data_IF_586003280799
#
_entry.id   IF_586003280799
#
_cell.length_a   1.000
_cell.length_b   1.000
_cell.length_c   1.000
_cell.angle_alpha   90.00
_cell.angle_beta   90.00
_cell.angle_gamma   90.00
#
_symmetry.space_group_name_H-M   'P 1'
#
loop_
_entity.id
_entity.type
_entity.pdbx_description
1 polymer ?
#
# COMPACT_ATOMS: atom_id res chain seq x y z
N UNK A 1 -15.76 15.51 23.56
CA UNK A 1 -15.53 16.79 22.47
C UNK A 1 -15.34 16.15 21.05
N UNK A 2 -15.54 16.51 19.83
CA UNK A 2 -15.81 16.49 17.95
C UNK A 2 -14.54 16.21 18.06
N UNK A 3 -14.15 14.74 17.59
CA UNK A 3 -12.73 14.77 17.23
C UNK A 3 -12.40 15.84 16.07
N UNK A 4 -10.95 16.27 15.37
CA UNK A 4 -10.57 17.20 14.81
C UNK A 4 -10.98 16.57 13.64
N UNK A 5 -11.74 15.89 12.56
CA UNK A 5 -12.02 14.89 11.90
C UNK A 5 -13.21 15.86 11.46
N UNK A 6 -13.96 15.52 12.43
CA UNK A 6 -15.56 16.02 12.59
C UNK A 6 -15.45 18.27 12.50
N UNK A 7 -14.50 18.30 13.27
CA UNK A 7 -14.07 19.67 13.37
C UNK A 7 -13.75 20.26 11.78
N UNK A 8 -13.06 19.87 10.91
CA UNK A 8 -12.81 19.82 9.45
C UNK A 8 -13.86 19.98 8.43
N UNK A 9 -14.72 18.39 9.04
CA UNK A 9 -15.66 18.16 7.74
C UNK A 9 -16.91 19.09 8.13
N UNK A 10 -17.14 19.96 9.10
CA UNK A 10 -18.16 20.61 9.66
C UNK A 10 -17.33 22.46 9.00
N UNK A 11 -16.13 22.48 9.11
CA UNK A 11 -15.91 23.88 8.87
C UNK A 11 -15.53 23.80 6.73
N UNK A 12 -15.48 22.68 6.48
CA UNK A 12 -15.11 22.37 4.68
C UNK A 12 -16.74 23.48 4.38
N UNK A 13 -17.74 23.62 4.64
CA UNK A 13 -18.71 24.76 4.02
C UNK A 13 -18.28 25.98 3.66
N UNK A 14 -17.42 26.36 4.48
CA UNK A 14 -17.38 28.02 4.93
C UNK A 14 -16.18 28.55 4.40
N UNK A 15 -15.20 27.20 3.74
CA UNK A 15 -13.45 27.15 3.60
C UNK A 15 -13.32 28.26 2.15
N UNK A 16 -12.29 29.26 2.48
CA UNK A 16 -11.41 29.37 1.36
C UNK A 16 -11.03 28.41 0.44
N UNK A 17 -10.86 28.92 -0.58
CA UNK A 17 -9.74 28.34 -1.29
C UNK A 17 -8.76 27.52 -1.08
N UNK A 18 -8.04 28.35 -0.47
CA UNK A 18 -6.43 28.03 0.86
C UNK A 18 -6.72 27.26 1.56
N UNK A 19 -7.93 27.62 2.43
CA UNK A 19 -8.49 26.69 3.48
C UNK A 19 -9.26 25.36 3.30
N UNK A 20 -9.76 25.20 1.61
CA UNK A 20 -10.30 24.15 1.44
C UNK A 20 -8.96 23.36 1.06
N UNK A 21 -7.89 23.49 0.68
CA UNK A 21 -6.55 22.83 0.25
C UNK A 21 -6.05 22.36 1.33
N UNK A 22 -6.05 23.16 2.53
CA UNK A 22 -5.74 22.42 3.84
C UNK A 22 -6.23 21.99 4.41
N UNK A 23 -7.83 21.99 4.52
CA UNK A 23 -9.03 20.80 5.02
C UNK A 23 -8.69 19.54 4.26
N UNK A 24 -8.58 19.75 3.10
CA UNK A 24 -8.72 18.23 2.12
C UNK A 24 -7.12 17.58 3.04
N UNK A 25 -6.16 18.49 2.87
CA UNK A 25 -4.48 17.53 3.29
C UNK A 25 -4.59 16.90 4.73
N UNK A 26 -5.57 17.93 5.60
CA UNK A 26 -5.59 17.46 6.71
C UNK A 26 -6.79 15.98 6.74
N UNK A 27 -7.87 16.01 6.35
CA UNK A 27 -8.99 14.90 6.62
C UNK A 27 -7.89 13.82 5.77
N UNK A 28 -7.02 13.60 4.82
CA UNK A 28 -6.06 12.94 3.98
C UNK A 28 -5.18 12.47 4.72
N UNK A 29 -4.41 13.50 5.57
CA UNK A 29 -3.38 12.91 6.14
C UNK A 29 -3.12 13.38 7.46
N UNK A 30 -4.61 13.08 8.36
CA UNK A 30 -4.42 13.07 9.51
C UNK A 30 -3.90 12.35 10.34
N UNK A 31 -2.76 11.43 10.03
CA UNK A 31 -1.73 10.75 10.66
C UNK A 31 -0.63 11.00 10.31
N UNK A 32 -0.56 11.84 9.28
CA UNK A 32 1.17 12.25 8.73
C UNK A 32 0.98 13.64 9.54
N UNK A 33 -0.37 14.14 10.15
CA UNK A 33 0.11 15.10 11.05
C UNK A 33 1.04 15.11 12.44
N UNK A 34 1.08 14.52 13.00
CA UNK A 34 2.18 14.37 13.68
C UNK A 34 3.58 14.48 13.60
N UNK A 35 3.65 14.33 12.52
CA UNK A 35 5.32 14.63 11.96
C UNK A 35 5.14 15.89 11.13
N UNK A 36 4.11 16.70 10.43
CA UNK A 36 4.69 17.55 10.02
C UNK A 36 4.62 19.58 10.53
N UNK A 37 5.29 19.86 9.89
CA UNK A 37 5.45 21.30 10.50
C UNK A 37 4.69 22.60 9.48
N UNK A 38 4.35 23.56 10.23
CA UNK A 38 3.57 24.56 9.40
C UNK A 38 4.23 24.60 8.31
N UNK A 39 5.74 24.67 8.19
CA UNK A 39 6.31 25.02 7.04
C UNK A 39 6.65 23.83 5.96
N UNK A 40 6.32 22.63 6.35
CA UNK A 40 6.34 21.42 5.64
C UNK A 40 5.22 21.29 5.05
N UNK A 41 3.72 21.48 5.33
CA UNK A 41 2.12 22.02 4.64
C UNK A 41 2.41 22.89 3.83
N UNK A 42 2.68 24.10 4.17
CA UNK A 42 3.01 25.31 3.48
C UNK A 42 3.43 25.16 2.36
N UNK A 43 4.69 24.31 2.32
CA UNK A 43 5.79 24.12 1.15
C UNK A 43 5.03 22.76 0.22
N UNK A 44 4.16 21.66 0.82
CA UNK A 44 3.21 20.53 -0.28
C UNK A 44 2.03 21.10 -0.46
N UNK A 45 1.90 22.45 -0.36
CA UNK A 45 0.34 23.26 -0.61
C UNK A 45 0.51 24.28 -1.25
N UNK A 46 1.75 24.96 -1.45
CA UNK A 46 1.82 26.27 -2.13
C UNK A 46 1.47 27.44 -1.38
N UNK A 47 0.88 27.48 -0.22
CA UNK A 47 0.87 27.94 1.33
C UNK A 47 1.80 29.06 2.01
N UNK A 48 1.64 29.85 2.86
CA UNK A 48 2.67 30.27 3.54
C UNK A 48 2.02 29.63 5.04
N UNK A 49 3.22 29.22 5.59
CA UNK A 49 3.19 28.59 7.14
C UNK A 49 2.07 29.49 7.64
N UNK A 50 2.32 30.98 7.62
CA UNK A 50 1.25 31.54 8.10
C UNK A 50 -0.57 31.10 8.03
N UNK A 51 -0.42 30.84 6.61
CA UNK A 51 -1.70 30.81 6.62
C UNK A 51 -2.21 29.10 6.89
N UNK A 52 -1.29 28.62 7.09
CA UNK A 52 -2.12 26.79 7.64
C UNK A 52 -1.83 27.17 9.14
N UNK A 53 -0.85 28.37 9.55
CA UNK A 53 -1.05 28.82 11.26
C UNK A 53 -2.74 29.49 11.88
N UNK A 54 -2.98 29.94 10.84
CA UNK A 54 -4.09 30.94 10.62
C UNK A 54 -5.63 29.98 10.76
N UNK A 55 -5.35 28.96 9.37
CA UNK A 55 -6.52 28.08 9.24
C UNK A 55 -6.53 27.09 11.00
N UNK A 56 -5.16 26.44 11.12
CA UNK A 56 -5.41 25.62 12.81
C UNK A 56 -5.83 26.44 13.54
N UNK A 57 -6.02 27.93 13.82
CA UNK A 57 -6.53 28.64 14.66
C UNK A 57 -8.24 28.38 14.49
N UNK A 58 -8.51 28.98 13.64
CA UNK A 58 -10.13 28.99 12.60
C UNK A 58 -10.21 27.41 13.20
N UNK A 59 -10.12 26.46 13.03
CA UNK A 59 -10.54 25.62 13.18
C UNK A 59 -10.61 24.84 15.52
N UNK A 60 -10.25 25.67 16.07
CA UNK A 60 -10.45 25.62 17.43
C UNK A 60 -9.23 25.61 18.43
N UNK A 61 -7.60 25.45 17.54
CA UNK A 61 -6.38 25.27 18.11
C UNK A 61 -5.54 25.89 18.12
N UNK A 62 -4.57 26.27 19.22
CA UNK A 62 -3.90 27.46 18.80
C UNK A 62 -2.74 27.35 18.53
N UNK A 63 -2.43 25.72 18.04
CA UNK A 63 -1.16 25.47 17.40
C UNK A 63 -1.16 24.17 16.70
N UNK A 64 -0.31 23.92 15.85
CA UNK A 64 -0.67 22.46 15.23
C UNK A 64 0.01 21.32 16.11
N UNK A 65 0.36 21.71 17.18
CA UNK A 65 0.89 20.82 18.34
C UNK A 65 0.19 20.26 19.18
N UNK A 66 -1.15 20.94 19.60
CA UNK A 66 -2.26 20.80 19.60
C UNK A 66 -2.91 19.84 19.43
N UNK A 67 -2.87 20.33 17.90
CA UNK A 67 -3.64 19.03 16.80
C UNK A 67 -3.00 17.43 17.14
N UNK A 68 -1.34 17.64 17.39
CA UNK A 68 -0.79 16.37 17.59
C UNK A 68 -1.00 15.51 18.65
N UNK A 69 -1.23 16.59 19.88
CA UNK A 69 -1.82 16.31 21.03
C UNK A 69 -2.90 15.31 21.04
N UNK A 70 -3.94 15.43 20.44
CA UNK A 70 -5.45 15.34 19.91
C UNK A 70 -4.98 13.87 19.24
N UNK A 71 -4.45 13.87 18.52
CA UNK A 71 -4.30 12.73 17.41
C UNK A 71 -4.00 11.67 18.28
N UNK A 72 -2.70 11.72 18.91
CA UNK A 72 -1.99 10.84 19.87
C UNK A 72 -3.20 10.25 20.87
N UNK A 73 -3.64 11.16 21.61
CA UNK A 73 -4.51 10.71 22.83
C UNK A 73 -5.79 9.96 22.12
N UNK A 74 -6.12 10.51 21.17
CA UNK A 74 -7.23 9.07 19.82
C UNK A 74 -6.47 7.54 19.53
N UNK A 75 -4.90 8.06 19.94
CA UNK A 75 -4.45 6.16 19.59
C UNK A 75 -4.09 6.81 18.35
N UNK A 76 -3.94 8.18 18.00
CA UNK A 76 -2.85 7.89 16.23
C UNK A 76 -1.33 8.21 16.59
N UNK A 77 -0.73 7.64 17.32
CA UNK A 77 0.89 7.55 17.68
C UNK A 77 1.30 7.48 16.87
N UNK A 78 2.43 8.41 16.33
CA UNK A 78 3.39 8.15 15.57
C UNK A 78 4.33 7.10 16.02
N UNK A 79 4.54 6.15 15.51
CA UNK A 79 5.39 5.24 15.53
C UNK A 79 7.02 6.07 15.84
N UNK A 80 7.41 5.73 16.93
CA UNK A 80 8.06 6.23 17.90
C UNK A 80 9.51 6.06 17.13
N UNK A 81 10.59 7.04 16.45
CA UNK A 81 11.31 6.59 16.17
C UNK A 81 12.86 5.48 16.68
N UNK A 82 12.27 5.35 18.04
CA UNK A 82 13.01 4.68 18.75
C UNK A 82 11.78 3.78 19.88
N UNK A 83 11.41 2.59 19.92
CA UNK A 83 11.44 1.49 20.69
C UNK A 83 10.55 1.72 21.24
N UNK A 84 9.27 2.44 21.85
CA UNK A 84 8.39 2.91 22.80
C UNK A 84 7.01 2.66 22.60
N UNK A 85 6.34 2.09 22.04
CA UNK A 85 4.78 1.49 22.63
C UNK A 85 4.23 0.78 21.77
N UNK A 86 4.27 -0.48 22.03
CA UNK A 86 3.39 -1.41 21.76
C UNK A 86 1.86 -1.63 21.95
N UNK A 87 1.54 -1.68 21.41
CA UNK A 87 -0.38 -1.91 22.03
C UNK A 87 -0.37 -2.44 23.36
N UNK A 88 -1.24 -1.90 23.81
CA UNK A 88 -1.42 -2.89 25.89
C UNK A 88 -1.30 -4.26 25.72
N UNK A 89 -1.84 -3.96 24.29
CA UNK A 89 -1.61 -6.08 23.95
C UNK A 89 -1.02 -6.31 22.69
N UNK A 90 0.25 -6.35 22.44
CA UNK A 90 0.51 -6.36 21.18
C UNK A 90 -0.07 -7.71 20.24
N UNK A 91 0.23 -9.14 21.42
CA UNK A 91 -0.69 -10.46 20.97
C UNK A 91 -2.21 -9.99 19.92
N UNK A 92 -3.32 -9.35 20.65
CA UNK A 92 -4.89 -9.46 20.88
C UNK A 92 -4.84 -8.04 19.31
N UNK A 93 -3.83 -7.39 19.18
CA UNK A 93 -3.70 -6.54 18.12
C UNK A 93 -3.42 -7.38 16.72
N UNK A 94 -2.09 -8.20 16.80
CA UNK A 94 -1.76 -8.83 15.53
C UNK A 94 -2.84 -10.30 15.30
N UNK A 95 -3.59 -10.71 16.89
CA UNK A 95 -4.78 -11.70 15.89
C UNK A 95 -5.55 -10.61 15.25
N UNK A 96 -6.34 -9.44 15.75
CA UNK A 96 -7.28 -9.12 14.78
C UNK A 96 -6.72 -8.52 13.53
N UNK A 97 -5.32 -7.98 13.42
CA UNK A 97 -5.01 -7.74 12.18
C UNK A 97 -5.02 -8.87 11.15
N UNK A 98 -4.61 -10.09 11.79
CA UNK A 98 -4.39 -11.27 10.46
C UNK A 98 -6.27 -11.54 10.41
N UNK A 99 -6.82 -11.85 11.76
CA UNK A 99 -8.40 -12.05 11.29
C UNK A 99 -9.10 -11.09 10.25
N UNK A 100 -8.86 -10.05 10.54
CA UNK A 100 -8.75 -8.75 9.06
C UNK A 100 -8.58 -9.14 8.00
N UNK A 101 -7.22 -9.61 7.82
CA UNK A 101 -6.77 -10.34 6.64
C UNK A 101 -7.50 -11.30 5.52
N UNK A 102 -8.14 -12.16 6.75
CA UNK A 102 -8.60 -13.52 5.99
C UNK A 102 -10.22 -13.01 5.84
N UNK A 103 -10.75 -11.67 6.27
CA UNK A 103 -11.67 -11.33 5.50
C UNK A 103 -11.66 -10.38 4.33
N UNK A 104 -10.57 -10.54 3.46
CA UNK A 104 -10.15 -10.02 2.86
C UNK A 104 -10.90 -10.89 1.21
N UNK A 105 -10.54 -12.03 1.32
CA UNK A 105 -11.45 -12.75 0.42
C UNK A 105 -12.28 -12.53 0.21
N UNK A 106 -13.47 -12.23 0.74
CA UNK A 106 -15.08 -12.13 0.55
C UNK A 106 -15.20 -10.66 0.44
N UNK A 107 -14.27 -9.46 -0.02
CA UNK A 107 -14.58 -8.63 -0.53
C UNK A 107 -14.68 -8.92 -2.24
N UNK A 108 -15.88 -8.09 -2.99
CA UNK A 108 -15.87 -7.97 -4.29
C UNK A 108 -15.00 -7.44 -5.42
N UNK A 109 -14.06 -6.90 -5.09
CA UNK A 109 -12.57 -7.03 -5.69
C UNK A 109 -11.90 -8.43 -5.97
N UNK A 110 -12.09 -9.46 -4.98
CA UNK A 110 -11.16 -10.47 -4.83
C UNK A 110 -11.22 -11.50 -6.02
N UNK A 111 -12.17 -11.53 -6.34
CA UNK A 111 -12.86 -12.41 -7.55
C UNK A 111 -12.22 -12.02 -8.97
N UNK A 112 -12.18 -10.81 -9.21
CA UNK A 112 -11.62 -10.46 -10.49
C UNK A 112 -9.87 -10.06 -10.04
N UNK A 113 -9.51 -9.68 -9.20
CA UNK A 113 -8.24 -9.55 -8.83
C UNK A 113 -7.56 -10.75 -9.20
N UNK A 114 -7.46 -11.82 -8.17
CA UNK A 114 -7.51 -13.62 -8.58
C UNK A 114 -7.55 -13.93 -10.03
N UNK A 115 -8.86 -13.45 -10.83
CA UNK A 115 -8.80 -13.70 -12.08
C UNK A 115 -7.62 -13.09 -12.98
N UNK A 116 -7.45 -11.73 -12.81
CA UNK A 116 -7.00 -11.04 -13.93
C UNK A 116 -5.50 -11.52 -13.30
N UNK A 117 -4.74 -11.89 -12.27
CA UNK A 117 -3.45 -12.23 -11.89
C UNK A 117 -3.62 -14.16 -12.49
N UNK A 118 -4.64 -14.78 -12.50
CA UNK A 118 -4.06 -15.99 -12.85
C UNK A 118 -4.39 -15.77 -14.69
N UNK A 119 -4.79 -14.97 -15.43
CA UNK A 119 -5.42 -14.77 -17.04
C UNK A 119 -4.66 -13.67 -17.72
N UNK A 120 -3.94 -12.76 -16.58
CA UNK A 120 -3.34 -11.41 -17.98
C UNK A 120 -2.37 -12.35 -18.80
N UNK A 121 -1.55 -11.99 -19.98
CA UNK A 121 -1.23 -12.38 -20.74
C UNK A 121 0.03 -12.25 -19.83
N UNK A 122 0.72 -10.95 -19.26
CA UNK A 122 1.73 -11.30 -18.07
C UNK A 122 1.48 -10.64 -17.62
N UNK A 123 2.62 -10.63 -16.09
CA UNK A 123 1.87 -9.93 -15.03
C UNK A 123 3.84 -9.51 -14.48
N UNK A 124 3.31 -7.85 -14.46
CA UNK A 124 5.36 -7.37 -13.79
C UNK A 124 4.52 -7.02 -12.40
N UNK A 125 5.56 -7.48 -11.05
CA UNK A 125 5.44 -7.12 -9.95
C UNK A 125 6.64 -5.84 -9.72
N UNK A 126 5.78 -4.57 -9.10
CA UNK A 126 6.64 -3.78 -8.39
C UNK A 126 6.51 -3.50 -7.30
N UNK A 127 7.49 -3.34 -6.62
CA UNK A 127 8.06 -3.12 -4.80
C UNK A 127 8.89 -2.56 -4.56
N UNK A 128 8.73 -1.57 -3.93
CA UNK A 128 10.14 -0.46 -3.89
C UNK A 128 10.70 -0.76 -2.06
N UNK A 129 12.21 -0.34 -2.29
CA UNK A 129 12.70 0.12 -0.31
C UNK A 129 11.94 -1.82 0.09
N UNK A 130 11.71 -1.29 1.83
CA UNK A 130 11.82 -2.61 2.28
C UNK A 130 10.71 -3.61 2.08
N UNK A 131 9.71 -3.21 1.04
CA UNK A 131 8.74 -4.05 0.03
C UNK A 131 9.11 -4.78 -0.76
N UNK A 132 10.48 -4.48 -1.36
CA UNK A 132 11.02 -5.43 -2.11
C UNK A 132 11.12 -6.80 -2.13
N UNK A 133 11.44 -7.39 -0.34
CA UNK A 133 12.18 -8.52 -0.40
C UNK A 133 10.41 -9.02 -0.86
N UNK A 134 9.36 -8.30 -0.54
CA UNK A 134 8.00 -9.32 -0.10
C UNK A 134 7.46 -9.35 -1.58
N UNK A 135 7.56 -8.62 -2.74
CA UNK A 135 6.98 -8.26 -3.81
C UNK A 135 7.70 -9.65 -5.13
N UNK A 136 9.53 -9.45 -4.72
CA UNK A 136 10.31 -10.32 -5.36
C UNK A 136 9.64 -11.77 -4.89
N UNK A 137 9.19 -12.02 -3.80
CA UNK A 137 8.88 -13.54 -3.06
C UNK A 137 7.63 -13.74 -3.75
N UNK A 138 6.42 -12.85 -3.43
CA UNK A 138 5.70 -13.12 -4.48
C UNK A 138 5.94 -13.33 -6.24
N UNK A 139 6.64 -12.47 -6.57
CA UNK A 139 6.42 -12.26 -7.91
C UNK A 139 7.34 -14.43 -8.29
N UNK A 140 8.08 -14.58 -7.45
CA UNK A 140 8.97 -15.98 -7.65
C UNK A 140 7.85 -17.03 -7.62
N UNK A 141 7.07 -16.88 -6.20
CA UNK A 141 5.91 -17.90 -5.89
C UNK A 141 5.13 -17.97 -7.27
N UNK A 142 4.47 -16.69 -7.84
CA UNK A 142 3.96 -16.77 -8.37
C UNK A 142 4.54 -17.12 -10.38
N UNK A 143 5.69 -17.42 -10.30
CA UNK A 143 6.23 -17.48 -11.27
C UNK A 143 6.08 -19.21 -11.37
N UNK A 144 6.13 -20.12 -10.41
CA UNK A 144 6.21 -21.53 -10.05
C UNK A 144 4.38 -21.78 -9.92
N UNK A 145 3.50 -20.84 -10.27
CA UNK A 145 1.87 -21.37 -11.23
C UNK A 145 1.76 -20.81 -12.06
N UNK A 146 2.66 -19.67 -12.75
CA UNK A 146 2.12 -19.04 -14.42
C UNK A 146 3.13 -18.78 -14.97
N UNK A 147 3.24 -18.83 -16.39
CA UNK A 147 4.97 -18.84 -17.05
C UNK A 147 4.59 -16.76 -17.65
N UNK A 148 4.94 -15.84 -17.34
CA UNK A 148 5.38 -14.42 -17.97
C UNK A 148 5.06 -13.45 -16.55
N UNK A 149 5.66 -14.18 -15.56
CA UNK A 149 6.06 -13.16 -14.01
C UNK A 149 7.10 -12.53 -14.52
N UNK A 150 7.15 -11.10 -13.98
CA UNK A 150 8.65 -10.97 -14.14
C UNK A 150 8.85 -9.32 -12.56
N UNK A 151 9.12 -9.81 -12.17
CA UNK A 151 10.03 -8.74 -10.57
C UNK A 151 10.32 -7.46 -11.53
N UNK A 152 9.98 -6.68 -11.41
CA UNK A 152 10.08 -5.16 -12.09
C UNK A 152 11.79 -4.93 -10.96
N UNK A 153 12.45 -5.23 -11.64
CA UNK A 153 14.15 -4.16 -10.87
C UNK A 153 14.61 -2.90 -11.80
N UNK A 154 14.57 -2.14 -11.28
CA UNK A 154 15.29 -0.53 -12.06
C UNK A 154 16.18 -0.37 -10.87
N UNK A 155 17.44 0.11 -12.26
CA UNK A 155 18.75 0.33 -11.23
C UNK A 155 18.27 2.38 -10.62
N UNK A 156 17.30 2.83 -11.30
CA UNK A 156 17.44 4.23 -11.35
C UNK A 156 15.74 4.06 -10.65
N UNK A 157 15.08 3.05 -10.29
CA UNK A 157 13.54 3.07 -9.62
C UNK A 157 12.70 3.95 -10.36
N UNK A 158 13.02 4.16 -11.79
CA UNK A 158 11.77 4.46 -12.76
C UNK A 158 10.68 3.83 -12.95
N UNK A 159 10.69 2.67 -13.19
CA UNK A 159 9.52 1.42 -13.73
C UNK A 159 9.41 1.85 -14.83
N UNK A 160 10.32 2.92 -15.79
CA UNK A 160 9.45 3.07 -17.11
C UNK A 160 9.64 2.64 -18.47
N UNK A 161 10.44 0.89 -17.75
CA UNK A 161 10.56 -0.04 -19.20
C UNK A 161 9.40 -1.12 -19.12
N UNK A 162 8.28 -0.99 -17.94
CA UNK A 162 7.14 -1.97 -17.92
C UNK A 162 6.27 -0.95 -18.71
N UNK A 163 6.30 0.06 -19.28
CA UNK A 163 5.07 0.93 -19.81
C UNK A 163 5.53 1.59 -20.95
N UNK A 164 6.80 0.92 -21.49
CA UNK A 164 7.04 1.18 -22.96
C UNK A 164 6.18 1.00 -23.99
N UNK A 165 6.19 -0.75 -23.85
CA UNK A 165 5.67 -1.18 -25.01
C UNK A 165 4.59 -2.71 -24.29
N UNK A 166 3.68 -2.08 -24.03
CA UNK A 166 2.99 -2.85 -22.57
C UNK A 166 2.20 -4.41 -23.61
N UNK A 167 2.07 -5.23 -22.99
CA UNK A 167 1.97 -6.26 -23.96
C UNK A 167 0.19 -5.88 -23.63
N UNK A 168 -0.58 -6.81 -25.27
CA UNK A 168 -2.01 -6.48 -24.68
C UNK A 168 -2.65 -7.56 -23.24
N UNK A 169 -3.25 -7.37 -22.65
CA UNK A 169 -3.45 -7.92 -21.42
C UNK A 169 -2.85 -8.15 -20.32
N UNK A 170 -1.86 -6.95 -20.45
CA UNK A 170 -0.50 -6.82 -19.15
C UNK A 170 -1.45 -6.84 -18.25
N UNK A 171 -1.01 -7.36 -16.87
CA UNK A 171 -1.10 -6.73 -15.58
C UNK A 171 0.02 -6.29 -14.84
N UNK A 172 0.00 -4.64 -13.98
CA UNK A 172 1.08 -4.45 -13.25
C UNK A 172 -0.06 -4.33 -11.74
N UNK A 173 1.27 -5.18 -10.89
CA UNK A 173 0.95 -5.56 -9.84
C UNK A 173 2.05 -4.11 -8.65
N UNK A 174 1.30 -3.43 -7.85
CA UNK A 174 2.03 -2.49 -7.39
C UNK A 174 1.74 -2.97 -5.94
N UNK A 175 3.24 -3.56 -5.27
CA UNK A 175 3.11 -3.51 -3.93
C UNK A 175 3.61 -2.38 -2.71
N UNK A 176 3.08 -1.57 -2.10
CA UNK A 176 3.57 -0.49 -1.55
C UNK A 176 2.65 -0.31 -0.10
N UNK A 177 3.43 -0.27 1.09
CA UNK A 177 2.60 -0.02 1.96
C UNK A 177 3.50 1.01 3.37
N UNK A 178 2.68 2.09 3.58
CA UNK A 178 3.05 2.95 4.96
C UNK A 178 4.32 4.44 3.97
N UNK A 179 5.22 4.05 3.64
CA UNK A 179 6.14 4.88 3.45
C UNK A 179 6.05 4.95 1.11
N UNK A 180 4.91 5.51 0.69
CA UNK A 180 4.43 5.27 -0.54
C UNK A 180 5.89 6.23 -1.31
N UNK A 181 6.29 5.37 -1.94
CA UNK A 181 7.36 5.59 -3.23
C UNK A 181 6.40 7.10 -3.92
N UNK A 182 6.67 8.02 -4.29
CA UNK A 182 6.61 8.88 -5.38
C UNK A 182 6.20 8.00 -6.61
N UNK A 183 6.87 7.47 -7.06
CA UNK A 183 7.05 6.69 -8.33
C UNK A 183 5.86 5.84 -8.71
N UNK A 184 5.38 5.02 -7.93
CA UNK A 184 4.38 4.14 -7.51
C UNK A 184 3.13 4.86 -8.14
N UNK A 185 2.39 5.87 -7.90
CA UNK A 185 1.57 7.00 -7.71
C UNK A 185 1.64 6.58 -9.60
N UNK A 186 2.56 7.86 -9.81
CA UNK A 186 3.27 7.89 -11.40
C UNK A 186 2.90 6.97 -12.18
N UNK A 187 3.64 5.84 -11.60
CA UNK A 187 3.49 4.58 -12.58
C UNK A 187 2.42 4.06 -12.62
N UNK A 188 1.52 3.75 -11.37
CA UNK A 188 0.41 3.54 -11.69
C UNK A 188 -0.84 4.28 -12.55
N UNK A 189 -0.68 5.91 -12.61
CA UNK A 189 -1.71 7.11 -13.76
C UNK A 189 -1.02 6.64 -15.10
N UNK A 190 0.30 6.46 -14.77
CA UNK A 190 0.76 6.24 -16.13
C UNK A 190 0.21 5.14 -17.36
N UNK A 191 -0.10 3.46 -16.39
CA UNK A 191 -0.12 2.75 -16.39
C UNK A 191 -1.70 2.65 -16.90
N UNK A 192 -2.29 3.60 -16.35
CA UNK A 192 -3.89 3.38 -16.43
C UNK A 192 -4.22 4.17 -17.91
N UNK A 193 -3.47 5.25 -17.99
CA UNK A 193 -3.41 6.49 -19.56
C UNK A 193 -2.77 5.17 -20.77
N UNK A 194 -2.40 4.17 -20.45
CA UNK A 194 -1.66 3.06 -21.53
C UNK A 194 -3.08 1.96 -21.66
N UNK A 195 -3.88 2.08 -20.87
CA UNK A 195 -5.17 0.68 -20.67
C UNK A 195 -4.23 -0.48 -19.64
N UNK A 196 -3.15 -0.25 -18.96
CA UNK A 196 -2.54 -1.56 -18.75
C UNK A 196 -3.45 -1.62 -17.16
N UNK A 197 -3.80 -3.29 -16.78
CA UNK A 197 -4.52 -3.05 -15.40
C UNK A 197 -4.04 -3.06 -14.52
N UNK A 198 -3.73 -2.44 -13.60
CA UNK A 198 -2.98 -2.25 -12.09
C UNK A 198 -4.13 -3.38 -11.13
N UNK A 199 -2.95 -3.91 -10.22
CA UNK A 199 -3.57 -4.07 -9.09
C UNK A 199 -3.00 -3.71 -8.09
N UNK A 200 -3.27 -3.05 -7.17
CA UNK A 200 -2.32 -2.53 -5.74
C UNK A 200 -2.53 -3.34 -4.31
N UNK A 201 -1.74 -3.49 -4.04
CA UNK A 201 -1.48 -4.36 -2.74
C UNK A 201 -0.82 -3.21 -1.52
N UNK A 202 -1.76 -2.96 -0.38
CA UNK A 202 -1.35 -1.40 -0.12
C UNK A 202 -1.80 -2.06 1.66
N UNK A 203 -1.44 -0.64 2.46
CA UNK A 203 -2.88 -0.53 3.37
C UNK A 203 -3.70 0.51 3.17
N UNK A 204 -4.51 0.20 4.47
CA UNK A 204 -5.48 1.36 4.39
C UNK A 204 -5.34 2.78 4.38
N UNK A 205 -4.05 3.06 4.84
CA UNK A 205 -3.66 4.81 4.50
C UNK A 205 -3.31 5.18 3.09
N UNK A 206 -3.14 4.41 2.05
CA UNK A 206 -3.14 4.67 0.72
C UNK A 206 -4.02 5.37 0.20
N UNK A 207 -4.61 6.78 0.24
CA UNK A 207 -5.67 7.48 0.03
C UNK A 207 -5.62 7.28 -1.88
N UNK A 208 -4.36 7.58 -2.11
CA UNK A 208 -4.49 7.60 -4.03
C UNK A 208 -4.77 6.00 -5.04
N UNK A 209 -5.03 5.01 -4.20
CA UNK A 209 -4.78 3.67 -4.88
C UNK A 209 -6.42 3.59 -5.82
N UNK A 210 -6.98 3.81 -4.74
CA UNK A 210 -8.46 3.34 -5.56
C UNK A 210 -8.61 4.98 -6.13
N UNK A 211 -8.25 5.73 -6.47
CA UNK A 211 -8.49 6.80 -7.35
C UNK A 211 -7.70 6.35 -8.71
N UNK A 212 -7.01 5.52 -8.80
CA UNK A 212 -6.39 5.02 -10.34
C UNK A 212 -7.20 3.37 -10.35
N UNK A 213 -7.30 2.78 -9.96
CA UNK A 213 -7.91 1.37 -9.75
C UNK A 213 -9.11 1.20 -8.93
N UNK A 214 -10.03 0.34 -9.17
CA UNK A 214 -10.31 -0.60 -8.25
C UNK A 214 -10.01 -1.70 -8.14
N UNK A 215 -9.04 -2.11 -8.35
CA UNK A 215 -8.46 -3.47 -8.07
C UNK A 215 -7.23 -3.53 -6.96
N UNK A 216 -7.66 -2.88 -6.00
CA UNK A 216 -6.90 -2.65 -4.44
C UNK A 216 -7.47 -3.62 -3.72
N UNK A 217 -6.34 -4.38 -2.96
CA UNK A 217 -6.29 -4.72 -0.93
C UNK A 217 -5.78 -4.40 -0.51
N UNK A 218 -6.62 -4.13 0.53
CA UNK A 218 -5.50 -2.68 1.42
C UNK A 218 -5.92 -3.79 3.16
N UNK A 219 -4.71 -3.69 3.80
CA UNK A 219 -4.26 -4.36 4.82
C UNK A 219 -4.18 -3.33 5.89
N UNK A 220 -4.66 -3.48 7.20
CA UNK A 220 -4.27 -2.91 8.63
C UNK A 220 -2.80 -3.07 8.83
N UNK A 221 -1.99 -2.16 8.71
CA UNK A 221 -0.70 -1.78 9.43
C UNK A 221 -0.31 -1.10 10.94
N UNK A 222 -0.15 -2.20 11.56
CA UNK A 222 0.15 -1.93 13.19
C UNK A 222 0.89 -0.86 13.08
N UNK A 223 1.15 0.03 14.42
CA UNK A 223 2.09 1.01 14.31
C UNK A 223 2.99 0.25 14.72
N UNK A 224 4.25 0.88 14.48
CA UNK A 224 6.03 0.95 14.95
C UNK A 224 7.10 0.06 13.90
N UNK A 225 7.75 -0.30 13.99
CA UNK A 225 8.86 -0.83 13.35
C UNK A 225 8.06 -1.35 12.03
N UNK A 226 8.30 -1.41 10.79
CA UNK A 226 7.02 -1.53 9.62
C UNK A 226 6.56 -3.33 9.60
N UNK A 227 5.58 -3.64 10.05
CA UNK A 227 4.93 -5.14 10.38
C UNK A 227 4.70 -4.93 8.77
N UNK A 228 5.47 -5.97 7.55
CA UNK A 228 5.08 -6.14 6.60
C UNK A 228 4.13 -7.98 6.62
N UNK A 229 4.07 -8.13 8.15
CA UNK A 229 3.56 -9.66 8.00
C UNK A 229 2.23 -9.69 7.88
N UNK A 230 1.67 -8.64 7.66
CA UNK A 230 -0.09 -9.09 7.17
C UNK A 230 -0.03 -8.56 5.54
N UNK A 231 1.11 -7.92 4.63
CA UNK A 231 1.11 -7.98 3.28
C UNK A 231 1.32 -9.43 2.79
N UNK A 232 2.47 -9.85 3.31
CA UNK A 232 2.85 -11.29 3.48
C UNK A 232 2.00 -12.26 3.30
N UNK A 233 1.17 -12.51 4.77
CA UNK A 233 -0.23 -13.27 4.62
C UNK A 233 -1.22 -12.94 3.26
N UNK A 234 -1.26 -11.82 2.95
CA UNK A 234 -2.35 -11.22 2.13
C UNK A 234 -1.90 -12.17 0.66
N UNK A 235 -0.58 -12.01 0.18
CA UNK A 235 0.12 -12.54 -0.55
C UNK A 235 0.36 -14.07 -1.03
N UNK A 236 0.21 -14.61 0.30
CA UNK A 236 -0.07 -16.17 0.00
C UNK A 236 -1.59 -16.37 0.08
N UNK A 237 -2.62 -16.15 0.61
CA UNK A 237 -3.92 -15.89 0.56
C UNK A 237 -4.15 -15.91 -0.93
N UNK A 238 -3.32 -14.71 -1.96
CA UNK A 238 -4.17 -14.44 -2.91
C UNK A 238 -3.16 -15.75 -4.34
N UNK A 239 -1.55 -16.13 -3.44
CA UNK A 239 -1.14 -17.16 -4.40
C UNK A 239 -2.07 -18.49 -4.18
N UNK A 240 -2.81 -18.66 -3.32
CA UNK A 240 -3.47 -19.94 -2.67
C UNK A 240 -5.02 -20.00 -3.68
N UNK A 241 -5.41 -18.45 -3.97
CA UNK A 241 -6.47 -18.56 -4.57
C UNK A 241 -6.19 -18.26 -6.34
N UNK A 242 -5.02 -18.07 -6.92
CA UNK A 242 -4.42 -17.87 -8.07
C UNK A 242 -4.52 -19.54 -8.55
N UNK A 243 -3.70 -20.49 -7.45
CA UNK A 243 -3.28 -21.71 -7.99
C UNK A 243 -4.44 -22.44 -7.90
N UNK A 244 -5.72 -22.04 -7.31
CA UNK A 244 -7.46 -22.77 -7.59
C UNK A 244 -7.48 -22.38 -8.38
N UNK A 245 -7.30 -21.15 -9.18
CA UNK A 245 -8.20 -20.87 -10.56
C UNK A 245 -7.29 -21.28 -11.68
N UNK A 246 -6.14 -21.66 -11.69
CA UNK A 246 -5.31 -22.08 -12.85
C UNK A 246 -5.73 -23.75 -12.90
N UNK A 247 -6.30 -24.45 -14.22
CA UNK A 247 -5.86 -25.65 -14.33
C UNK A 247 -4.71 -25.87 -14.69
N UNK A 248 -3.83 -27.12 -13.90
CA UNK A 248 -2.60 -27.02 -14.05
C UNK A 248 -1.44 -26.80 -12.98
N UNK A 249 -1.71 -25.59 -12.61
CA UNK A 249 -0.69 -25.27 -11.26
C UNK A 249 0.05 -26.78 -10.81
N UNK A 250 -0.47 -27.41 -10.20
CA UNK A 250 0.02 -28.53 -9.31
C UNK A 250 0.87 -29.14 -10.25
N UNK A 251 1.28 -29.18 -11.83
CA UNK A 251 1.64 -30.16 -12.41
C UNK A 251 2.85 -28.85 -12.91
N UNK A 252 2.72 -27.69 -13.09
CA UNK A 252 4.12 -26.57 -13.11
C UNK A 252 4.72 -26.68 -12.03
N UNK A 253 4.12 -26.29 -10.87
CA UNK A 253 5.04 -26.43 -9.56
C UNK A 253 6.15 -27.81 -9.39
N UNK A 254 5.47 -28.99 -9.96
CA UNK A 254 6.10 -30.14 -9.73
C UNK A 254 7.22 -30.34 -11.00
N UNK A 255 6.68 -29.72 -12.15
CA UNK A 255 8.42 -29.31 -13.19
C UNK A 255 9.21 -28.57 -12.97
N UNK A 256 8.27 -27.53 -12.28
CA UNK A 256 9.63 -26.33 -11.78
C UNK A 256 10.47 -26.93 -10.26
N UNK A 257 9.97 -27.93 -9.56
CA UNK A 257 10.34 -28.24 -8.51
C UNK A 257 11.71 -29.05 -9.31
N UNK A 258 11.49 -30.10 -10.17
CA UNK A 258 12.32 -31.27 -10.57
C UNK A 258 13.81 -30.03 -11.45
N UNK A 259 12.75 -29.27 -11.96
CA UNK A 259 14.34 -28.52 -12.11
C UNK A 259 15.06 -28.10 -11.21
N UNK A 260 14.38 -27.29 -10.30
CA UNK A 260 15.36 -26.56 -9.64
C UNK A 260 16.27 -27.59 -8.72
N UNK A 261 15.44 -28.38 -8.42
CA UNK A 261 16.71 -30.02 -7.77
C UNK A 261 17.47 -30.04 -8.82
N UNK A 262 17.78 -30.04 -9.83
CA UNK A 262 19.03 -30.39 -11.00
C UNK A 262 19.93 -29.05 -10.73
N UNK A 263 19.55 -27.61 -11.06
CA UNK A 263 20.35 -26.57 -11.06
C UNK A 263 20.99 -26.18 -9.82
N UNK A 264 20.15 -26.01 -7.72
CA UNK A 264 20.62 -25.49 -7.25
C UNK A 264 21.55 -26.64 -6.44
N UNK A 265 21.08 -28.03 -6.57
CA UNK A 265 22.04 -28.93 -5.75
C UNK A 265 21.90 -28.93 -4.51
N UNK A 266 20.41 -29.29 -4.21
CA UNK A 266 20.34 -29.74 -2.38
C UNK A 266 20.90 -31.30 -3.05
N UNK A 267 22.23 -31.51 -2.89
CA UNK A 267 22.54 -32.82 -2.64
C UNK A 267 21.68 -33.49 -1.80
N UNK A 268 20.88 -34.50 -2.08
CA UNK A 268 20.35 -35.83 -1.98
C UNK A 268 21.20 -36.29 -0.79
N UNK A 269 20.95 -36.53 0.69
CA UNK A 269 22.34 -37.12 1.32
C UNK A 269 21.80 -38.66 1.26
N UNK A 270 22.87 -39.54 0.34
CA UNK A 270 22.42 -40.91 0.15
C UNK A 270 22.74 -41.40 1.50
#
# INVERSE_FOLDING_TARGET
MAGIEEVIRRDLKTCTPAEQKLANFFLNHLRELPFETAASIGRRLEVSPMTVGRYIRKLGYARLDDIKQELRAAGWRAAPATGETFASDPLKAKIKSLTDVYQIPHSPEWPRIVARLAHASEVHVASFEVGRYIGLGFATFLQSLRPRVHFAETADGSFADILLDPAPGMCLVLIDARRYAKNFRLLAEEAAARGVRTVILTDVYCHWARAVTDDVLMIETEFGVRSLSMLQLLMELLLSAVAAELKGAEGRIEAVLELRKRFTGFAEED
#
